data_IF_470058825908
#
_entry.id   IF_470058825908
#
_cell.length_a   1.000
_cell.length_b   1.000
_cell.length_c   1.000
_cell.angle_alpha   90.00
_cell.angle_beta   90.00
_cell.angle_gamma   90.00
#
_symmetry.space_group_name_H-M   'P 1'
#
loop_
_entity.id
_entity.type
_entity.pdbx_description
1 polymer ?
#
# COMPACT_ATOMS: atom_id res chain seq x y z
N UNK A 1 48.22 -37.35 -0.19
CA UNK A 1 48.82 -36.38 -0.60
C UNK A 1 50.43 -36.04 0.10
N UNK A 2 50.27 -36.21 1.85
CA UNK A 2 51.52 -36.40 2.32
C UNK A 2 52.21 -37.45 2.31
N UNK A 3 51.83 -38.68 1.87
CA UNK A 3 52.87 -39.55 1.92
C UNK A 3 53.72 -39.86 0.96
N UNK A 4 52.72 -39.63 -0.12
CA UNK A 4 53.86 -39.40 -1.65
C UNK A 4 54.61 -37.98 -2.00
N UNK A 5 54.58 -37.10 -1.19
CA UNK A 5 55.29 -35.86 -0.83
C UNK A 5 56.63 -36.24 -0.13
N UNK A 6 56.35 -37.46 1.30
CA UNK A 6 57.63 -37.87 1.97
C UNK A 6 58.26 -38.79 1.12
N UNK A 7 56.90 -39.99 0.36
CA UNK A 7 58.17 -40.37 -0.71
C UNK A 7 59.37 -39.82 -1.92
N UNK A 8 58.91 -38.51 -2.32
CA UNK A 8 60.08 -37.68 -3.08
C UNK A 8 60.61 -36.89 -2.31
N UNK A 9 60.15 -36.76 -1.21
CA UNK A 9 61.39 -36.01 -0.30
C UNK A 9 62.81 -37.12 -0.15
N UNK A 10 62.43 -38.74 0.34
CA UNK A 10 62.92 -39.34 0.43
C UNK A 10 63.92 -39.81 -0.77
N UNK A 11 63.37 -39.73 -1.71
CA UNK A 11 64.50 -39.61 -3.10
C UNK A 11 65.33 -38.80 -3.47
N UNK A 12 64.61 -37.38 -3.30
CA UNK A 12 65.08 -36.65 -3.15
C UNK A 12 66.80 -36.23 -2.39
N UNK A 13 66.57 -36.63 -1.04
CA UNK A 13 67.41 -37.03 0.04
C UNK A 13 68.86 -38.20 -0.62
N UNK A 14 68.35 -39.20 -1.14
CA UNK A 14 68.73 -40.09 -1.22
C UNK A 14 70.21 -39.77 -2.89
N UNK A 15 69.28 -39.05 -3.80
CA UNK A 15 70.22 -38.42 -4.76
C UNK A 15 71.26 -37.81 -4.34
N UNK A 16 70.40 -36.48 -3.31
CA UNK A 16 71.60 -35.26 -2.73
C UNK A 16 73.10 -36.27 -2.01
N UNK A 17 72.24 -37.21 -1.29
CA UNK A 17 73.31 -38.17 -0.48
C UNK A 17 74.59 -38.81 -1.09
N UNK A 18 74.27 -39.28 -2.42
CA UNK A 18 74.83 -39.92 -3.36
C UNK A 18 75.65 -39.00 -4.37
N UNK A 19 75.17 -38.00 -4.86
CA UNK A 19 76.09 -36.70 -5.32
C UNK A 19 76.59 -35.98 -4.12
N UNK A 20 76.71 -36.21 -2.90
CA UNK A 20 78.10 -35.47 -1.80
C UNK A 20 78.96 -37.22 -1.59
N UNK A 21 78.42 -38.23 -1.38
CA UNK A 21 79.09 -38.71 -1.14
C UNK A 21 80.31 -39.20 -2.25
N UNK A 22 80.58 -38.35 -3.61
CA UNK A 22 81.77 -38.75 -4.75
C UNK A 22 82.39 -37.54 -4.40
N UNK A 23 81.84 -36.00 -4.07
CA UNK A 23 82.37 -34.88 -3.81
C UNK A 23 83.09 -34.84 -2.55
N UNK A 24 82.89 -35.54 -1.26
CA UNK A 24 84.16 -35.84 0.20
C UNK A 24 85.13 -36.74 -0.14
N UNK A 25 85.18 -37.64 -1.03
CA UNK A 25 86.49 -39.02 -0.80
C UNK A 25 87.77 -37.90 -1.20
N UNK A 26 87.90 -36.78 -1.68
CA UNK A 26 88.82 -35.59 -1.69
C UNK A 26 89.71 -35.85 -1.01
N UNK A 27 89.49 -35.18 0.22
CA UNK A 27 90.40 -34.28 1.47
C UNK A 27 90.05 -34.65 2.61
N UNK A 28 90.74 -35.19 3.45
CA UNK A 28 91.03 -35.22 5.01
C UNK A 28 89.78 -35.23 6.08
N UNK A 29 89.38 -36.38 6.66
CA UNK A 29 89.27 -36.73 7.92
C UNK A 29 88.52 -37.50 8.63
N UNK A 30 89.11 -38.68 8.68
CA UNK A 30 88.46 -40.22 8.96
C UNK A 30 87.86 -40.54 10.48
N UNK A 31 88.29 -39.58 11.71
CA UNK A 31 87.47 -39.95 12.92
C UNK A 31 86.48 -39.25 12.75
N UNK A 32 85.45 -37.98 12.46
CA UNK A 32 84.22 -37.44 12.10
C UNK A 32 83.33 -38.29 11.26
N UNK A 33 84.10 -39.37 10.09
CA UNK A 33 83.02 -39.90 9.38
C UNK A 33 82.20 -41.02 9.80
N UNK A 34 82.82 -41.81 10.56
CA UNK A 34 82.43 -43.16 11.55
C UNK A 34 81.53 -42.44 12.53
N UNK A 35 81.65 -41.59 13.09
CA UNK A 35 80.56 -41.01 14.39
C UNK A 35 79.32 -40.88 13.41
N UNK A 36 79.54 -39.88 12.10
CA UNK A 36 78.32 -39.62 10.73
C UNK A 36 77.50 -40.93 10.48
N UNK A 37 78.38 -41.48 10.77
CA UNK A 37 77.43 -42.71 9.62
C UNK A 37 77.13 -43.46 10.99
N UNK A 38 77.23 -43.81 12.18
CA UNK A 38 76.45 -43.90 13.35
C UNK A 38 74.92 -43.21 13.75
N UNK A 39 75.24 -42.11 13.64
CA UNK A 39 73.95 -41.08 13.40
C UNK A 39 73.00 -40.92 12.47
N UNK A 40 73.45 -41.31 11.04
CA UNK A 40 72.49 -41.49 10.72
C UNK A 40 71.81 -43.24 10.26
N UNK A 41 72.71 -44.11 11.04
CA UNK A 41 72.64 -45.80 11.12
C UNK A 41 71.06 -45.76 12.25
N UNK A 42 71.13 -44.78 12.92
CA UNK A 42 70.16 -44.49 14.54
C UNK A 42 69.21 -43.15 13.89
N UNK A 43 69.18 -42.32 12.75
CA UNK A 43 68.30 -41.67 12.58
C UNK A 43 67.33 -42.87 11.17
N UNK A 44 67.90 -43.53 10.96
CA UNK A 44 67.33 -44.93 10.20
C UNK A 44 66.35 -45.46 10.71
N UNK A 45 66.83 -46.08 11.32
CA UNK A 45 66.09 -46.84 12.68
C UNK A 45 65.28 -46.11 13.50
N UNK A 46 65.27 -44.93 13.72
CA UNK A 46 63.93 -44.33 14.11
C UNK A 46 63.05 -43.92 13.30
N UNK A 47 63.49 -43.35 11.68
CA UNK A 47 62.66 -43.84 10.74
C UNK A 47 61.62 -44.99 10.76
N UNK A 48 62.40 -45.89 10.67
CA UNK A 48 61.75 -47.25 10.26
C UNK A 48 60.85 -47.37 11.59
N UNK A 49 60.64 -47.11 12.81
CA UNK A 49 59.73 -47.31 13.62
C UNK A 49 59.37 -46.44 13.70
N UNK A 50 58.99 -45.36 13.22
CA UNK A 50 58.64 -44.13 13.04
C UNK A 50 57.18 -44.32 11.88
N UNK A 51 57.57 -45.54 11.01
CA UNK A 51 56.86 -46.10 9.93
C UNK A 51 56.12 -46.99 10.43
N UNK A 52 56.45 -47.80 11.33
CA UNK A 52 55.83 -48.97 11.82
C UNK A 52 54.96 -48.39 12.78
N UNK A 53 54.78 -47.73 13.64
CA UNK A 53 54.37 -46.91 14.38
C UNK A 53 52.62 -45.87 13.59
N UNK A 54 53.25 -45.39 12.14
CA UNK A 54 52.53 -44.68 11.21
C UNK A 54 51.35 -45.55 10.87
N UNK A 55 51.59 -46.42 10.54
CA UNK A 55 51.34 -47.99 9.71
C UNK A 55 50.09 -48.36 11.13
N UNK A 56 51.07 -48.90 12.35
CA UNK A 56 49.75 -49.37 13.26
C UNK A 56 48.77 -48.08 13.44
N UNK A 57 48.78 -46.97 13.40
CA UNK A 57 48.23 -45.77 13.75
C UNK A 57 46.89 -45.79 12.69
N UNK A 58 47.36 -46.16 11.36
CA UNK A 58 46.39 -46.01 10.23
C UNK A 58 45.44 -46.98 10.07
N UNK A 59 45.66 -48.10 10.48
CA UNK A 59 45.32 -49.29 10.52
C UNK A 59 44.47 -49.55 11.93
N UNK A 60 44.37 -48.86 12.29
CA UNK A 60 43.63 -47.95 14.01
C UNK A 60 42.27 -47.29 13.64
N UNK A 61 42.93 -46.76 12.71
CA UNK A 61 42.23 -45.58 11.96
C UNK A 61 41.03 -45.90 11.12
N UNK A 62 41.55 -46.91 9.96
CA UNK A 62 40.49 -47.59 9.43
C UNK A 62 39.70 -48.56 10.10
N UNK A 63 40.01 -49.07 11.04
CA UNK A 63 39.04 -50.02 12.13
C UNK A 63 37.98 -49.01 12.69
N UNK A 64 38.22 -47.90 13.58
CA UNK A 64 37.70 -47.10 13.85
C UNK A 64 36.46 -46.35 12.90
N UNK A 65 37.22 -46.06 11.22
CA UNK A 65 36.37 -45.87 10.42
C UNK A 65 35.31 -47.15 9.88
N UNK A 66 35.56 -47.47 10.07
CA UNK A 66 34.51 -49.32 9.75
C UNK A 66 33.54 -49.47 10.75
N UNK A 67 34.11 -49.09 12.07
CA UNK A 67 32.93 -49.11 13.20
C UNK A 67 31.85 -47.89 13.43
N UNK A 68 32.61 -47.13 12.97
CA UNK A 68 31.57 -45.73 12.75
C UNK A 68 31.07 -45.90 11.55
N UNK A 69 31.13 -46.33 10.24
CA UNK A 69 30.25 -46.59 9.29
C UNK A 69 29.04 -47.91 9.76
N UNK A 70 29.46 -48.80 10.37
CA UNK A 70 28.19 -49.57 10.98
C UNK A 70 27.64 -49.09 11.74
N UNK A 71 27.60 -48.04 13.08
CA UNK A 71 26.89 -47.22 13.76
C UNK A 71 26.15 -46.22 12.65
N UNK A 72 26.51 -45.89 11.76
CA UNK A 72 25.57 -44.72 10.71
C UNK A 72 24.49 -45.46 10.20
N UNK A 73 24.99 -46.99 9.81
CA UNK A 73 24.10 -47.57 9.25
C UNK A 73 23.23 -47.99 9.95
N UNK A 74 23.26 -48.38 11.11
CA UNK A 74 22.05 -48.56 12.25
C UNK A 74 21.21 -47.55 12.58
N UNK A 75 21.82 -46.01 12.71
CA UNK A 75 21.33 -45.41 13.15
C UNK A 75 20.53 -45.14 12.37
N UNK A 76 20.60 -45.47 10.88
CA UNK A 76 19.57 -45.29 9.40
C UNK A 76 18.59 -46.20 9.43
N UNK A 77 19.09 -47.75 9.65
CA UNK A 77 17.97 -48.35 9.77
C UNK A 77 16.57 -48.38 10.93
N UNK A 78 17.56 -47.38 11.96
CA UNK A 78 16.02 -47.62 13.17
C UNK A 78 15.66 -46.53 12.75
N UNK A 79 15.92 -45.40 12.18
CA UNK A 79 15.23 -44.37 11.63
C UNK A 79 14.27 -44.72 10.90
N UNK A 80 14.27 -45.54 9.75
CA UNK A 80 13.50 -45.73 8.74
C UNK A 80 12.35 -46.35 9.22
N UNK A 81 12.92 -47.22 10.41
CA UNK A 81 11.89 -48.74 11.24
C UNK A 81 10.78 -47.56 11.93
N UNK A 82 11.24 -46.87 12.75
CA UNK A 82 10.51 -45.11 13.46
C UNK A 82 9.28 -44.83 12.32
N UNK A 83 10.22 -44.21 11.05
CA UNK A 83 9.30 -43.62 10.22
C UNK A 83 8.10 -44.77 9.97
N UNK A 84 8.36 -46.04 9.47
CA UNK A 84 6.90 -46.90 9.11
C UNK A 84 6.29 -47.41 10.27
N UNK A 85 6.51 -47.34 11.39
CA UNK A 85 5.56 -47.75 12.48
C UNK A 85 4.96 -46.44 12.70
N UNK A 86 5.49 -44.78 12.75
CA UNK A 86 4.55 -43.29 12.21
C UNK A 86 3.66 -43.78 11.34
N UNK A 87 3.92 -44.34 10.49
CA UNK A 87 3.19 -43.96 9.01
C UNK A 87 2.04 -44.73 9.47
N UNK A 88 2.40 -46.52 9.72
CA UNK A 88 0.96 -47.30 10.26
C UNK A 88 0.25 -46.68 11.30
N UNK A 89 0.64 -46.28 12.10
CA UNK A 89 0.15 -45.87 13.16
C UNK A 89 -0.91 -44.93 13.33
N UNK A 90 -0.37 -43.64 12.02
CA UNK A 90 -0.95 -42.93 11.90
C UNK A 90 -2.22 -42.91 11.46
N UNK A 91 -2.21 -44.13 9.92
CA UNK A 91 -3.62 -44.66 9.36
C UNK A 91 -4.31 -45.53 10.25
N UNK A 92 -4.30 -45.82 11.71
CA UNK A 92 -4.76 -46.71 12.67
C UNK A 92 -5.50 -46.12 13.55
N UNK A 93 -5.27 -44.95 14.09
CA UNK A 93 -5.66 -43.83 15.04
C UNK A 93 -6.41 -43.12 14.42
N UNK A 94 -8.29 -43.03 14.92
CA UNK A 94 -9.20 -42.20 14.08
C UNK A 94 -8.81 -40.77 14.92
N UNK A 95 -8.07 -40.90 15.75
CA UNK A 95 -8.07 -39.60 16.23
C UNK A 95 -7.11 -38.67 15.47
N UNK A 96 -6.06 -39.26 14.91
CA UNK A 96 -4.96 -38.47 14.20
C UNK A 96 -6.14 -38.10 12.25
N UNK A 97 -7.15 -39.20 12.47
CA UNK A 97 -7.71 -38.89 10.98
C UNK A 97 -8.79 -37.66 11.23
N UNK A 98 -9.66 -37.30 12.51
CA UNK A 98 -10.03 -36.56 12.96
C UNK A 98 -9.04 -34.77 12.92
N UNK A 99 -7.93 -35.19 13.91
CA UNK A 99 -7.13 -33.88 13.63
C UNK A 99 -6.75 -33.31 12.42
N UNK A 100 -6.45 -34.45 10.77
CA UNK A 100 -5.68 -34.45 9.21
C UNK A 100 -7.51 -33.71 9.15
N UNK A 101 -8.37 -34.16 9.09
CA UNK A 101 -9.98 -33.73 8.58
C UNK A 101 -10.19 -31.84 9.24
N UNK A 102 -9.80 -32.00 10.40
CA UNK A 102 -9.96 -30.83 11.15
C UNK A 102 -9.21 -29.52 10.38
N UNK A 103 -7.97 -29.96 9.92
CA UNK A 103 -6.40 -29.14 10.10
C UNK A 103 -7.21 -28.94 8.28
N UNK A 104 -7.29 -29.52 7.60
CA UNK A 104 -7.77 -29.81 6.11
C UNK A 104 -8.90 -29.01 6.10
N UNK A 105 -10.08 -29.10 7.13
CA UNK A 105 -11.33 -27.74 6.93
C UNK A 105 -10.57 -26.24 7.05
N UNK A 106 -10.00 -26.46 7.98
CA UNK A 106 -9.51 -25.06 8.91
C UNK A 106 -8.79 -24.23 7.84
N UNK A 107 -7.73 -25.14 6.85
CA UNK A 107 -6.97 -24.14 5.86
C UNK A 107 -7.94 -24.54 4.85
N UNK A 108 -9.05 -25.06 4.44
CA UNK A 108 -9.99 -24.57 3.19
C UNK A 108 -10.73 -23.39 3.43
N UNK A 109 -10.98 -23.22 4.85
CA UNK A 109 -11.69 -21.77 5.00
C UNK A 109 -11.00 -21.10 4.99
N UNK A 110 -9.77 -20.77 5.64
CA UNK A 110 -8.51 -19.94 5.97
C UNK A 110 -8.54 -19.49 4.29
N UNK A 111 -8.47 -19.98 3.27
CA UNK A 111 -8.19 -20.09 1.98
C UNK A 111 -9.14 -19.84 1.09
N UNK A 112 -10.31 -19.48 1.83
CA UNK A 112 -11.40 -19.38 1.37
C UNK A 112 -11.32 -17.40 1.29
N UNK A 113 -11.16 -17.34 3.04
CA UNK A 113 -11.01 -16.17 3.34
C UNK A 113 -9.74 -15.05 2.62
N UNK A 114 -9.01 -15.96 2.47
CA UNK A 114 -7.44 -15.17 1.54
C UNK A 114 -8.14 -14.62 0.24
N UNK A 115 -8.72 -15.43 -0.55
CA UNK A 115 -9.00 -15.46 -2.00
C UNK A 115 -10.26 -14.19 -1.68
N UNK A 116 -11.18 -13.74 -0.38
CA UNK A 116 -11.90 -12.88 -0.80
C UNK A 116 -11.05 -11.52 -0.49
N UNK A 117 -9.98 -11.71 0.32
CA UNK A 117 -8.86 -10.64 0.51
C UNK A 117 -8.02 -10.24 -0.92
N UNK A 118 -7.75 -11.29 -1.35
CA UNK A 118 -7.02 -11.07 -2.50
C UNK A 118 -8.06 -10.26 -3.95
N UNK A 119 -9.47 -10.46 -3.40
CA UNK A 119 -10.35 -9.59 -4.43
C UNK A 119 -10.56 -8.05 -3.79
N UNK A 120 -10.79 -8.24 -3.22
CA UNK A 120 -10.35 -6.17 -2.24
C UNK A 120 -9.22 -6.05 -2.57
N UNK A 121 -8.00 -6.79 -2.37
CA UNK A 121 -6.48 -6.07 -3.08
C UNK A 121 -6.67 -5.58 -4.17
N UNK A 122 -7.27 -6.40 -5.23
CA UNK A 122 -7.38 -6.15 -6.87
C UNK A 122 -8.26 -5.08 -6.66
N UNK A 123 -9.27 -4.88 -6.01
CA UNK A 123 -9.96 -3.34 -6.67
C UNK A 123 -9.51 -2.67 -5.38
N UNK A 124 -9.35 -2.83 -4.76
CA UNK A 124 -7.94 -1.34 -4.03
C UNK A 124 -7.09 -0.67 -5.02
N UNK A 125 -6.39 -1.40 -5.47
CA UNK A 125 -5.23 -1.46 -6.64
C UNK A 125 -5.75 -1.19 -7.66
N UNK A 126 -7.71 -1.25 -8.18
CA UNK A 126 -7.63 -0.22 -9.60
C UNK A 126 -8.27 0.68 -8.88
N UNK A 127 -8.58 1.07 -7.71
CA UNK A 127 -9.47 2.39 -7.36
C UNK A 127 -7.98 3.35 -6.53
N UNK A 128 -6.88 2.36 -6.81
CA UNK A 128 -5.69 3.57 -6.09
C UNK A 128 -4.85 3.38 -7.63
N UNK A 129 -4.98 3.07 -8.61
CA UNK A 129 -4.35 3.46 -9.90
C UNK A 129 -5.34 3.47 -10.83
N UNK A 130 -6.20 4.48 -11.11
CA UNK A 130 -7.44 4.74 -12.33
C UNK A 130 -6.81 4.63 -13.82
N UNK A 131 -6.61 3.58 -14.21
CA UNK A 131 -6.67 3.27 -15.78
C UNK A 131 -7.80 2.99 -16.43
N UNK A 132 -7.77 3.52 -17.83
CA UNK A 132 -8.36 3.23 -18.82
C UNK A 132 -8.52 1.76 -19.00
N UNK A 133 -7.54 1.42 -18.76
CA UNK A 133 -7.36 -0.35 -19.25
C UNK A 133 -6.28 -0.73 -18.37
N UNK A 134 -7.05 -1.61 -17.32
CA UNK A 134 -5.79 -2.12 -16.04
C UNK A 134 -4.91 -3.07 -16.78
N UNK A 135 -3.85 -3.30 -16.93
CA UNK A 135 -2.70 -4.10 -16.93
C UNK A 135 -2.67 -5.33 -16.66
N UNK A 136 -3.48 -4.91 -15.05
CA UNK A 136 -4.04 -6.41 -13.99
C UNK A 136 -4.98 -6.71 -14.60
N UNK A 137 -5.37 -7.51 -15.72
CA UNK A 137 -6.20 -8.36 -15.95
C UNK A 137 -6.69 -9.77 -15.18
N UNK A 138 -7.13 -9.19 -14.00
CA UNK A 138 -7.53 -10.07 -12.81
C UNK A 138 -8.70 -9.84 -13.05
N UNK A 139 -9.66 -11.39 -13.12
CA UNK A 139 -10.92 -10.97 -12.94
C UNK A 139 -11.41 -11.75 -11.82
N UNK A 140 -12.64 -11.97 -11.10
CA UNK A 140 -12.80 -12.69 -10.20
C UNK A 140 -12.87 -13.69 -10.36
N UNK A 141 -12.71 -14.56 -11.41
CA UNK A 141 -12.67 -15.53 -11.89
C UNK A 141 -11.64 -16.32 -12.02
N UNK A 142 -10.51 -15.35 -11.85
CA UNK A 142 -8.98 -15.98 -12.24
C UNK A 142 -8.70 -16.13 -10.71
N UNK A 143 -9.23 -15.36 -9.75
CA UNK A 143 -8.80 -15.70 -7.95
C UNK A 143 -9.57 -16.38 -7.89
N UNK A 144 -10.77 -17.35 -7.79
CA UNK A 144 -11.71 -17.85 -7.87
C UNK A 144 -10.98 -19.65 -8.51
N UNK A 145 -10.61 -19.26 -9.32
CA UNK A 145 -9.87 -20.45 -10.31
C UNK A 145 -8.29 -21.15 -9.79
N UNK A 146 -7.91 -20.20 -8.74
CA UNK A 146 -6.69 -20.00 -7.75
C UNK A 146 -7.22 -21.48 -6.96
N UNK A 147 -6.64 -22.71 -7.36
CA UNK A 147 -7.03 -24.29 -6.43
C UNK A 147 -5.83 -24.10 -5.53
N UNK A 148 -4.82 -23.81 -5.21
CA UNK A 148 -3.55 -24.12 -4.94
C UNK A 148 -3.28 -22.46 -3.91
N UNK A 149 -2.66 -22.24 -2.73
CA UNK A 149 -1.54 -21.47 -2.16
C UNK A 149 -0.75 -20.52 -2.83
N UNK A 150 0.03 -21.40 -3.47
CA UNK A 150 0.89 -20.99 -4.47
C UNK A 150 0.65 -19.95 -5.55
N UNK A 151 -0.55 -20.64 -5.72
CA UNK A 151 -1.04 -19.54 -7.18
C UNK A 151 -1.88 -18.78 -6.97
N UNK A 152 -2.22 -18.55 -5.40
CA UNK A 152 -2.95 -17.29 -5.00
C UNK A 152 -1.51 -16.11 -4.68
N UNK A 153 -0.58 -17.09 -4.20
CA UNK A 153 1.07 -16.16 -3.92
C UNK A 153 1.50 -15.24 -5.48
N UNK A 154 1.22 -16.40 -5.79
CA UNK A 154 1.78 -15.80 -7.51
C UNK A 154 0.58 -14.47 -7.69
N UNK A 155 -0.60 -14.40 -7.95
CA UNK A 155 -1.40 -13.09 -8.00
C UNK A 155 -1.13 -12.34 -7.22
N UNK A 156 -0.76 -12.36 -5.65
CA UNK A 156 -0.60 -11.46 -5.25
C UNK A 156 0.87 -10.88 -5.41
N UNK A 157 1.88 -11.58 -5.92
CA UNK A 157 3.30 -11.17 -6.31
C UNK A 157 2.84 -10.66 -7.26
N UNK A 158 2.24 -10.90 -8.17
CA UNK A 158 1.86 -9.73 -10.16
C UNK A 158 1.16 -8.79 -9.28
N UNK A 159 0.28 -8.49 -8.48
CA UNK A 159 -0.46 -7.28 -7.73
C UNK A 159 0.75 -6.60 -7.19
N UNK A 160 1.84 -7.51 -6.66
CA UNK A 160 2.65 -5.90 -5.91
C UNK A 160 3.55 -5.54 -6.90
N UNK A 161 4.06 -6.10 -7.88
CA UNK A 161 4.56 -5.59 -9.43
C UNK A 161 3.92 -4.75 -10.18
N UNK A 162 2.61 -4.92 -10.26
CA UNK A 162 1.87 -3.85 -11.00
C UNK A 162 2.03 -2.47 -9.80
N UNK A 163 1.99 -2.61 -8.83
CA UNK A 163 1.74 -1.25 -7.83
C UNK A 163 3.14 -0.52 -8.52
N UNK A 164 4.15 -1.41 -7.77
CA UNK A 164 5.69 -1.12 -8.10
C UNK A 164 5.94 -0.06 -9.28
N UNK A 165 5.41 -0.78 -10.54
CA UNK A 165 5.60 0.08 -11.92
C UNK A 165 4.77 0.80 -12.27
N UNK A 166 3.43 1.47 -11.28
CA UNK A 166 2.59 2.65 -11.41
C UNK A 166 3.50 3.49 -10.89
N UNK A 167 4.18 3.14 -9.59
CA UNK A 167 4.77 3.67 -8.39
C UNK A 167 5.41 4.64 -9.27
N UNK A 168 6.25 3.90 -10.21
CA UNK A 168 7.66 4.73 -11.04
C UNK A 168 7.22 5.76 -12.08
N UNK A 169 5.85 5.97 -12.41
CA UNK A 169 5.35 7.30 -12.93
C UNK A 169 5.23 8.39 -12.60
N UNK A 170 5.26 9.72 -13.35
CA UNK A 170 5.75 10.78 -12.26
C UNK A 170 4.80 11.01 -10.96
N UNK A 171 4.99 11.34 -9.91
CA UNK A 171 4.82 11.57 -8.52
C UNK A 171 3.31 12.64 -8.56
N UNK A 172 2.65 12.25 -7.42
CA UNK A 172 1.61 13.07 -7.23
C UNK A 172 1.91 14.15 -6.87
N UNK A 173 1.65 14.93 -7.24
CA UNK A 173 1.41 16.74 -7.16
C UNK A 173 0.51 17.29 -6.16
N UNK A 174 0.60 18.56 -5.51
CA UNK A 174 -0.71 19.04 -4.25
C UNK A 174 -1.41 19.66 -5.15
N UNK A 175 -2.24 19.89 -5.03
CA UNK A 175 -3.05 20.88 -5.48
C UNK A 175 -4.19 21.66 -4.86
N UNK A 176 -4.94 22.56 -4.70
CA UNK A 176 -5.40 23.61 -3.86
C UNK A 176 -6.69 24.33 -4.66
N UNK A 177 -8.22 23.99 -4.05
CA UNK A 177 -9.10 24.59 -4.68
C UNK A 177 -9.81 25.20 -3.59
N UNK A 178 -10.67 26.29 -3.57
CA UNK A 178 -11.49 26.81 -3.03
C UNK A 178 -12.40 27.10 -3.66
N UNK A 179 -13.90 26.08 -3.55
CA UNK A 179 -15.09 25.89 -3.99
C UNK A 179 -16.27 26.83 -3.36
N UNK A 180 -16.58 27.98 -4.04
CA UNK A 180 -17.54 28.54 -3.80
C UNK A 180 -19.08 27.95 -3.96
N UNK A 181 -19.71 27.81 -2.94
CA UNK A 181 -21.03 27.50 -2.65
C UNK A 181 -21.73 28.57 -3.70
N UNK A 182 -21.76 30.06 -3.64
CA UNK A 182 -22.06 30.90 -3.79
C UNK A 182 -21.95 30.91 -5.67
N UNK A 183 -20.34 31.43 -5.73
CA UNK A 183 -20.13 31.46 -7.40
C UNK A 183 -20.58 30.47 -8.08
N UNK A 184 -19.64 29.28 -7.83
CA UNK A 184 -19.15 27.54 -8.43
C UNK A 184 -20.45 26.80 -8.33
N UNK A 185 -21.29 26.59 -7.13
CA UNK A 185 -22.49 25.87 -7.30
C UNK A 185 -23.68 26.70 -8.16
N UNK A 186 -23.90 27.64 -7.14
CA UNK A 186 -24.90 28.32 -7.77
C UNK A 186 -24.38 29.42 -9.09
N UNK A 187 -23.65 29.79 -9.84
CA UNK A 187 -23.29 30.59 -10.45
C UNK A 187 -23.24 32.16 -10.30
N UNK A 188 -23.86 32.72 -8.80
CA UNK A 188 -24.50 34.46 -8.84
C UNK A 188 -22.89 34.32 -8.09
N UNK A 189 -22.97 35.39 -9.78
CA UNK A 189 -21.79 36.33 -9.86
C UNK A 189 -21.78 37.77 -9.87
N UNK A 190 -23.16 38.30 -10.49
CA UNK A 190 -23.61 38.93 -10.73
C UNK A 190 -24.95 39.70 -10.39
N UNK A 191 -25.34 40.92 -9.82
CA UNK A 191 -26.22 41.40 -9.07
C UNK A 191 -27.65 40.84 -10.58
N UNK A 192 -28.56 40.77 -9.77
CA UNK A 192 -29.53 39.56 -10.60
C UNK A 192 -31.08 40.51 -10.28
N UNK A 193 -32.16 41.44 -11.52
CA UNK A 193 -33.35 42.20 -10.86
C UNK A 193 -33.78 41.29 -10.40
N UNK A 194 -34.63 41.26 -9.07
CA UNK A 194 -35.63 40.56 -9.03
C UNK A 194 -36.96 40.13 -9.31
N UNK A 195 -38.09 39.34 -9.51
CA UNK A 195 -39.10 39.48 -9.51
C UNK A 195 -40.08 40.61 -9.09
N UNK A 196 -39.55 41.42 -7.95
CA UNK A 196 -40.16 42.51 -7.49
C UNK A 196 -39.21 44.30 -8.09
N UNK A 197 -38.72 43.64 -8.86
CA UNK A 197 -37.63 44.96 -9.57
C UNK A 197 -36.68 45.42 -8.89
N UNK A 198 -36.27 44.92 -7.32
CA UNK A 198 -35.19 45.51 -6.95
C UNK A 198 -34.00 44.67 -7.30
N UNK A 199 -33.09 45.77 -7.80
CA UNK A 199 -31.14 44.35 -7.96
C UNK A 199 -31.04 43.85 -6.94
N UNK A 200 -30.83 42.74 -6.59
CA UNK A 200 -30.05 41.98 -5.85
C UNK A 200 -28.43 42.03 -5.55
N UNK A 201 -27.73 42.27 -4.90
CA UNK A 201 -26.50 41.97 -5.07
C UNK A 201 -26.09 40.16 -5.08
N UNK A 202 -24.99 39.97 -5.60
CA UNK A 202 -24.74 38.28 -5.13
C UNK A 202 -25.18 37.36 -4.10
N UNK A 203 -24.52 38.39 -2.83
CA UNK A 203 -24.90 37.83 -1.63
C UNK A 203 -25.86 37.46 -0.93
N UNK A 204 -26.71 38.67 -1.87
CA UNK A 204 -28.10 39.23 -0.83
C UNK A 204 -29.40 37.96 -1.54
N UNK A 205 -28.94 37.64 -2.89
CA UNK A 205 -29.30 36.37 -3.42
C UNK A 205 -28.92 35.06 -2.73
N UNK A 206 -27.59 34.83 -2.35
CA UNK A 206 -27.28 33.61 -1.82
C UNK A 206 -28.29 33.31 0.11
N UNK A 207 -28.39 35.15 0.48
CA UNK A 207 -29.00 34.64 1.45
C UNK A 207 -30.37 34.52 1.58
N UNK A 208 -31.15 35.08 0.43
CA UNK A 208 -32.60 34.45 0.03
C UNK A 208 -32.36 32.98 -0.19
N UNK A 209 -31.34 32.45 -0.83
CA UNK A 209 -31.23 30.87 -1.50
C UNK A 209 -31.49 30.17 0.14
N UNK A 210 -30.65 30.45 0.77
CA UNK A 210 -30.57 30.11 2.72
C UNK A 210 -31.84 30.22 3.36
N UNK A 211 -32.38 31.37 3.25
CA UNK A 211 -33.64 31.06 3.73
C UNK A 211 -34.95 30.51 3.13
N UNK A 212 -34.61 30.36 1.98
CA UNK A 212 -35.77 29.57 1.35
C UNK A 212 -35.63 27.82 1.26
N UNK A 213 -33.89 27.61 1.40
CA UNK A 213 -33.95 26.47 1.96
C UNK A 213 -34.69 26.02 3.45
N UNK A 214 -34.50 26.63 4.28
CA UNK A 214 -34.84 26.91 5.73
C UNK A 214 -36.27 26.58 5.75
N UNK A 215 -36.96 27.00 4.77
CA UNK A 215 -38.28 27.08 4.63
C UNK A 215 -39.09 25.66 4.51
N UNK A 216 -38.47 25.16 3.79
CA UNK A 216 -38.50 23.94 3.26
C UNK A 216 -37.96 22.39 4.63
N UNK A 217 -39.04 21.76 5.47
CA UNK A 217 -38.76 20.90 6.21
C UNK A 217 -38.09 19.97 5.73
N UNK A 218 -37.57 19.41 4.35
CA UNK A 218 -37.23 18.63 3.64
C UNK A 218 -35.62 18.45 3.85
N UNK A 219 -35.30 19.41 3.69
CA UNK A 219 -34.00 20.22 4.27
C UNK A 219 -33.45 20.32 5.71
N UNK A 220 -34.44 19.96 6.92
CA UNK A 220 -33.76 20.21 8.32
C UNK A 220 -33.86 19.07 8.52
N UNK A 221 -32.30 18.04 8.98
CA UNK A 221 -32.22 17.40 9.63
C UNK A 221 -32.14 17.56 11.10
N UNK A 222 -32.78 17.05 11.67
CA UNK A 222 -32.49 16.62 13.12
C UNK A 222 -31.42 15.73 13.68
N UNK A 223 -30.27 16.17 14.41
CA UNK A 223 -29.03 15.30 15.28
C UNK A 223 -29.54 15.71 16.13
N UNK A 224 -28.40 14.95 17.08
CA UNK A 224 -27.97 14.55 18.53
C UNK A 224 -27.93 15.99 19.29
N UNK A 225 -27.73 17.04 18.98
CA UNK A 225 -27.29 17.99 19.37
C UNK A 225 -28.28 19.20 18.65
N UNK A 226 -29.58 18.83 17.93
CA UNK A 226 -30.19 20.36 17.39
C UNK A 226 -30.61 19.76 16.01
N UNK A 227 -31.20 20.81 15.76
CA UNK A 227 -31.38 21.53 14.03
C UNK A 227 -30.47 21.25 13.16
N UNK A 228 -30.50 21.46 11.88
CA UNK A 228 -29.20 21.45 11.32
C UNK A 228 -29.99 22.05 9.64
N UNK A 229 -29.95 22.78 8.94
CA UNK A 229 -29.90 23.22 7.78
C UNK A 229 -29.05 22.09 6.64
N UNK A 230 -29.42 21.11 5.85
CA UNK A 230 -28.88 20.32 4.96
C UNK A 230 -28.92 21.39 3.61
N UNK A 231 -27.44 21.51 3.10
CA UNK A 231 -27.62 22.19 1.62
C UNK A 231 -26.84 21.17 0.85
N UNK A 232 -27.20 20.82 -0.21
CA UNK A 232 -26.69 19.67 -1.00
C UNK A 232 -25.82 20.95 -2.00
N UNK A 233 -24.79 20.11 -2.37
CA UNK A 233 -24.03 20.84 -3.91
C UNK A 233 -23.24 19.59 -4.52
N UNK A 234 -23.12 19.53 -5.04
CA UNK A 234 -21.58 18.69 -6.48
C UNK A 234 -20.40 19.20 -6.54
N UNK A 235 -19.60 19.20 -6.16
CA UNK A 235 -18.10 19.47 -7.06
C UNK A 235 -18.28 18.78 -8.05
N UNK A 236 -18.61 18.41 -8.89
CA UNK A 236 -18.56 17.78 -10.56
C UNK A 236 -18.55 18.93 -11.67
N UNK A 237 -17.32 19.29 -11.79
CA UNK A 237 -17.67 20.64 -12.76
C UNK A 237 -16.62 20.15 -13.72
N UNK A 238 -16.80 19.89 -15.24
CA UNK A 238 -16.48 19.48 -16.15
C UNK A 238 -16.02 20.80 -16.70
N UNK A 239 -15.94 21.84 -17.10
CA UNK A 239 -16.03 23.26 -17.38
C UNK A 239 -15.75 23.93 -16.20
N UNK A 240 -14.12 24.65 -16.48
CA UNK A 240 -13.98 25.47 -15.45
C UNK A 240 -12.62 26.32 -16.30
N UNK A 241 -13.31 27.75 -16.06
CA UNK A 241 -12.48 28.80 -17.01
C UNK A 241 -10.67 28.99 -16.09
N UNK A 242 -9.93 28.86 -17.02
CA UNK A 242 -8.57 28.72 -16.56
C UNK A 242 -8.00 30.18 -15.97
N UNK A 243 -8.14 30.48 -15.03
CA UNK A 243 -7.81 31.68 -14.05
C UNK A 243 -7.35 31.98 -12.56
N UNK A 244 -6.93 30.86 -12.33
CA UNK A 244 -6.01 30.87 -11.12
C UNK A 244 -4.75 29.92 -10.88
N UNK A 245 -3.81 31.02 -11.47
CA UNK A 245 -2.20 29.99 -11.08
C UNK A 245 -1.43 30.27 -10.45
N UNK A 246 -2.12 30.88 -9.35
CA UNK A 246 -1.04 30.69 -7.78
C UNK A 246 -0.52 29.49 -7.45
N UNK A 247 0.58 29.63 -6.99
CA UNK A 247 1.07 28.55 -6.11
C UNK A 247 1.35 28.79 -4.20
N UNK A 248 0.72 28.41 -4.05
CA UNK A 248 0.80 28.08 -2.54
C UNK A 248 0.81 27.23 -1.56
N UNK A 249 2.05 27.52 -0.37
CA UNK A 249 2.25 26.71 0.10
C UNK A 249 1.37 26.22 1.51
N UNK A 250 0.81 25.12 1.70
CA UNK A 250 -0.15 24.54 2.00
C UNK A 250 0.32 23.25 3.10
N UNK A 251 -0.01 23.09 4.37
CA UNK A 251 -0.08 21.85 4.89
C UNK A 251 -0.44 20.80 4.27
N UNK A 252 0.08 19.29 4.08
CA UNK A 252 -0.54 18.35 4.16
C UNK A 252 -1.29 17.50 5.36
N UNK A 253 -1.56 16.69 4.68
CA UNK A 253 -2.47 16.09 6.07
C UNK A 253 -1.32 15.32 6.99
N UNK A 254 -0.40 15.05 6.35
CA UNK A 254 0.95 14.54 7.79
C UNK A 254 1.48 16.01 8.11
N UNK A 255 1.31 17.32 7.85
CA UNK A 255 1.46 18.61 8.50
C UNK A 255 2.82 18.99 8.34
N UNK A 256 3.15 18.55 6.69
CA UNK A 256 4.09 18.68 6.02
C UNK A 256 4.18 19.62 4.47
N UNK A 257 5.06 21.13 4.99
CA UNK A 257 4.14 22.51 3.94
C UNK A 257 4.31 21.38 2.05
N UNK A 258 3.45 21.79 1.40
CA UNK A 258 3.67 21.45 0.44
C UNK A 258 3.34 22.48 -0.54
N UNK A 259 3.73 22.45 -2.05
CA UNK A 259 3.87 23.82 -2.24
C UNK A 259 2.55 23.22 -3.51
N UNK A 260 1.32 23.53 -3.27
CA UNK A 260 0.11 23.11 -3.86
C UNK A 260 -0.61 24.20 -4.97
N UNK A 261 -0.33 24.21 -6.56
CA UNK A 261 -0.93 25.08 -7.31
C UNK A 261 -2.50 25.14 -7.17
N UNK A 262 -3.01 26.33 -7.31
CA UNK A 262 -4.53 26.77 -7.25
C UNK A 262 -5.33 25.97 -8.86
N UNK A 263 -5.84 24.83 -8.87
CA UNK A 263 -6.29 24.70 -9.97
C UNK A 263 -7.47 23.61 -9.53
N UNK A 264 -8.27 23.66 -10.84
CA UNK A 264 -9.47 23.10 -10.75
C UNK A 264 -9.64 21.35 -10.61
N UNK A 265 -10.58 20.76 -10.12
CA UNK A 265 -10.66 19.29 -9.92
C UNK A 265 -10.25 18.66 -10.89
N UNK A 266 -10.87 18.83 -11.99
CA UNK A 266 -11.23 18.41 -13.36
C UNK A 266 -10.60 18.63 -14.71
N UNK A 267 -9.20 18.89 -14.46
CA UNK A 267 -8.60 19.90 -15.61
C UNK A 267 -8.14 18.53 -16.86
N UNK A 268 -8.19 18.89 -17.83
CA UNK A 268 -8.07 17.19 -18.76
C UNK A 268 -6.53 16.75 -18.39
N UNK A 269 -5.29 17.94 -18.62
CA UNK A 269 -4.02 17.43 -17.60
C UNK A 269 -3.94 16.54 -16.46
N UNK A 270 -4.57 16.58 -15.62
CA UNK A 270 -5.04 15.69 -14.65
C UNK A 270 -5.20 14.63 -14.87
N UNK A 271 -5.22 13.39 -13.79
CA UNK A 271 -5.71 12.33 -13.34
C UNK A 271 -5.48 11.99 -12.27
N UNK A 272 -6.57 10.72 -11.46
CA UNK A 272 -6.08 10.43 -10.33
C UNK A 272 -6.33 11.63 -9.10
N UNK A 273 -7.11 12.46 -9.33
CA UNK A 273 -7.53 13.40 -8.14
C UNK A 273 -8.22 12.99 -7.18
N UNK A 274 -7.49 12.97 -6.13
CA UNK A 274 -8.09 12.46 -4.43
C UNK A 274 -7.61 13.22 -3.58
N UNK A 275 -8.67 13.61 -2.33
CA UNK A 275 -8.74 14.27 -1.53
C UNK A 275 -7.87 13.73 -0.56
N UNK A 276 -6.86 14.80 0.06
CA UNK A 276 -6.37 14.80 1.02
C UNK A 276 -6.57 15.21 2.32
N UNK A 277 -7.04 16.22 2.71
CA UNK A 277 -8.04 16.78 3.19
C UNK A 277 -9.06 17.89 2.73
N UNK A 278 -10.14 18.07 3.64
CA UNK A 278 -11.81 19.52 3.30
C UNK A 278 -11.48 20.16 4.48
N UNK A 279 -11.59 21.39 4.54
CA UNK A 279 -11.83 22.69 4.85
C UNK A 279 -12.88 23.37 4.63
N UNK A 280 -13.66 23.68 5.58
CA UNK A 280 -15.16 24.76 5.54
C UNK A 280 -15.22 26.05 5.95
N UNK A 281 -14.99 27.34 5.19
CA UNK A 281 -14.96 28.51 5.44
C UNK A 281 -16.55 29.06 5.45
N UNK A 282 -16.69 29.62 6.65
CA UNK A 282 -17.98 30.71 6.27
C UNK A 282 -18.16 31.93 6.37
N UNK A 283 -17.96 32.81 5.15
CA UNK A 283 -17.91 33.96 5.41
C UNK A 283 -19.20 34.86 5.59
N UNK A 284 -18.94 35.94 6.55
CA UNK A 284 -19.85 36.70 7.14
C UNK A 284 -19.90 37.43 8.43
N UNK A 285 -20.34 38.41 8.87
CA UNK A 285 -20.03 38.79 10.15
C UNK A 285 -21.52 38.33 11.28
N UNK A 286 -20.99 38.16 12.08
CA UNK A 286 -21.95 37.83 13.41
C UNK A 286 -22.50 36.22 13.07
N UNK A 287 -22.02 35.34 12.84
CA UNK A 287 -22.79 34.38 12.23
C UNK A 287 -23.27 34.01 13.01
N UNK A 288 -22.51 33.38 13.94
CA UNK A 288 -22.81 32.60 15.49
C UNK A 288 -22.41 33.10 16.78
N UNK A 289 -23.53 32.51 17.52
CA UNK A 289 -23.06 32.50 19.47
C UNK A 289 -22.28 32.74 19.72
N UNK A 290 -21.46 31.75 18.88
CA UNK A 290 -20.11 31.69 19.69
C UNK A 290 -19.07 31.41 19.05
N UNK A 291 -18.16 32.52 17.92
CA UNK A 291 -17.60 32.74 17.38
C UNK A 291 -16.39 31.88 17.08
N UNK A 292 -15.96 31.07 18.26
CA UNK A 292 -14.64 30.43 18.28
C UNK A 292 -15.01 28.81 17.84
N UNK A 293 -15.87 28.61 17.46
CA UNK A 293 -16.21 27.11 17.25
C UNK A 293 -17.90 26.91 16.38
N UNK A 294 -17.99 27.04 15.42
CA UNK A 294 -19.24 26.71 14.52
C UNK A 294 -18.83 25.45 14.68
N UNK A 295 -19.70 24.52 14.74
CA UNK A 295 -19.74 22.94 14.84
C UNK A 295 -21.02 22.56 13.63
N UNK A 296 -20.35 21.86 12.39
CA UNK A 296 -20.89 21.83 11.09
C UNK A 296 -20.84 20.23 10.93
N UNK A 297 -21.89 19.47 10.15
CA UNK A 297 -21.33 18.73 9.72
C UNK A 297 -20.76 18.46 7.86
N UNK A 298 -20.58 17.83 7.82
CA UNK A 298 -20.40 17.24 5.94
C UNK A 298 -20.47 15.68 5.55
N UNK A 299 -21.49 15.73 4.89
CA UNK A 299 -21.72 14.46 4.01
C UNK A 299 -21.20 14.41 2.92
N UNK A 300 -20.67 13.30 2.53
CA UNK A 300 -20.67 12.67 1.33
C UNK A 300 -20.84 11.57 0.88
N UNK A 301 -21.10 11.31 -0.50
CA UNK A 301 -21.96 9.66 -1.10
C UNK A 301 -21.68 10.08 -2.37
N UNK A 302 -23.16 9.23 -2.67
CA UNK A 302 -23.24 9.59 -4.43
C UNK A 302 -22.14 8.81 -5.12
N UNK A 303 -21.90 9.45 -6.31
CA UNK A 303 -20.86 8.44 -7.63
C UNK A 303 -20.21 9.60 -7.11
N UNK A 304 -18.08 9.21 -7.17
CA UNK A 304 -17.25 10.11 -7.59
C UNK A 304 -16.73 9.75 -8.66
N UNK A 305 -16.25 10.90 -9.71
CA UNK A 305 -15.56 10.99 -10.73
C UNK A 305 -13.86 10.67 -10.76
N UNK A 306 -13.33 10.17 -10.99
CA UNK A 306 -12.10 10.11 -11.44
C UNK A 306 -11.47 9.74 -12.15
N UNK A 307 -10.46 11.05 -12.88
CA UNK A 307 -9.88 11.30 -14.44
C UNK A 307 -8.49 9.92 -14.44
N UNK A 308 -9.12 9.12 -15.40
CA UNK A 308 -8.34 8.22 -15.79
C UNK A 308 -6.96 8.49 -16.72
N UNK A 309 -5.71 7.68 -16.54
CA UNK A 309 -4.51 8.23 -16.88
C UNK A 309 -5.04 8.04 -18.25
N UNK A 310 -5.29 7.23 -19.15
CA UNK A 310 -5.21 6.85 -20.88
C UNK A 310 -7.19 6.90 -20.86
N UNK A 311 -6.93 7.37 -22.23
CA UNK A 311 -8.47 7.15 -22.42
C UNK A 311 -8.63 5.73 -22.79
N UNK A 312 -10.26 5.90 -22.91
CA UNK A 312 -10.43 4.41 -22.96
C UNK A 312 -12.13 4.21 -23.61
N UNK A 313 -12.35 2.96 -24.51
CA UNK A 313 -13.79 3.35 -24.92
C UNK A 313 -15.01 3.07 -24.12
N UNK A 314 -15.57 3.70 -23.84
CA UNK A 314 -16.86 2.93 -23.12
C UNK A 314 -17.75 1.80 -22.98
N UNK A 315 -17.37 1.18 -21.99
CA UNK A 315 -17.37 -0.42 -21.87
C UNK A 315 -19.14 -0.97 -22.05
N UNK A 316 -19.86 0.44 -22.06
CA UNK A 316 -21.34 0.25 -22.39
C UNK A 316 -21.55 0.39 -23.42
N UNK A 317 -22.23 0.04 -24.51
CA UNK A 317 -22.00 -0.41 -26.18
C UNK A 317 -23.56 0.29 -26.12
N UNK A 318 -24.40 0.84 -25.19
CA UNK A 318 -25.58 1.28 -25.18
C UNK A 318 -25.23 2.86 -24.81
N UNK A 319 -24.55 3.08 -24.63
CA UNK A 319 -24.11 4.73 -24.53
C UNK A 319 -24.74 6.13 -25.62
N UNK A 320 -25.17 6.96 -25.01
CA UNK A 320 -25.80 7.89 -25.99
C UNK A 320 -24.70 8.56 -27.18
N UNK A 321 -23.25 8.71 -26.86
CA UNK A 321 -22.47 8.55 -27.75
C UNK A 321 -21.53 8.06 -28.35
N UNK A 322 -22.25 6.41 -28.17
CA UNK A 322 -22.19 4.89 -29.21
C UNK A 322 -20.62 4.50 -28.52
N UNK A 323 -20.81 3.39 -29.17
CA UNK A 323 -19.41 2.28 -29.10
C UNK A 323 -17.80 2.78 -29.19
N UNK A 324 -17.21 3.50 -29.80
CA UNK A 324 -16.45 4.83 -30.02
C UNK A 324 -16.13 5.47 -29.05
N UNK A 325 -16.89 6.29 -28.16
CA UNK A 325 -16.58 7.45 -27.58
C UNK A 325 -15.61 6.84 -26.87
N UNK A 326 -14.43 7.79 -26.56
CA UNK A 326 -13.48 7.94 -25.69
C UNK A 326 -13.67 8.58 -24.35
N UNK A 327 -13.95 7.67 -23.09
CA UNK A 327 -13.93 8.19 -22.24
C UNK A 327 -12.52 8.26 -20.99
N UNK A 328 -12.39 8.76 -20.49
CA UNK A 328 -11.38 9.56 -19.50
C UNK A 328 -11.35 9.75 -18.28
N UNK A 329 -12.47 9.26 -18.21
CA UNK A 329 -12.97 8.98 -16.28
C UNK A 329 -13.90 7.99 -15.85
N UNK A 330 -13.12 7.29 -14.62
CA UNK A 330 -14.35 6.05 -14.04
C UNK A 330 -15.38 6.83 -13.26
N UNK A 331 -16.07 6.21 -12.96
CA UNK A 331 -17.10 6.62 -12.09
C UNK A 331 -17.17 5.54 -10.47
N UNK A 332 -17.10 5.82 -9.64
CA UNK A 332 -16.90 5.13 -8.29
C UNK A 332 -18.42 4.91 -7.60
N UNK A 333 -19.25 4.35 -7.09
CA UNK A 333 -19.90 4.49 -6.27
C UNK A 333 -19.66 4.77 -4.81
N UNK A 334 -19.30 5.58 -4.24
CA UNK A 334 -19.25 6.36 -2.73
C UNK A 334 -19.72 5.36 -1.63
N UNK A 335 -20.17 4.29 -1.37
CA UNK A 335 -20.98 3.83 0.13
C UNK A 335 -19.81 4.05 0.71
N UNK A 336 -20.40 4.12 2.16
CA UNK A 336 -19.95 4.21 3.53
C UNK A 336 -20.10 2.86 4.06
N UNK A 337 -19.01 1.73 4.85
CA UNK A 337 -19.16 0.69 5.43
C UNK A 337 -18.88 0.88 6.84
N UNK A 338 -19.90 0.74 7.68
CA UNK A 338 -20.31 0.34 9.29
C UNK A 338 -19.98 -0.96 9.23
N UNK A 339 -18.84 -1.30 9.78
CA UNK A 339 -18.21 -2.46 10.66
C UNK A 339 -19.40 -2.57 12.02
N UNK A 340 -20.27 -3.78 12.14
CA UNK A 340 -21.02 -4.11 13.45
C UNK A 340 -20.43 -5.54 13.87
N UNK A 341 -20.38 -5.65 14.78
CA UNK A 341 -19.81 -6.30 15.70
C UNK A 341 -21.24 -7.26 16.50
N UNK A 342 -22.24 -7.98 16.38
CA UNK A 342 -23.25 -8.47 16.91
C UNK A 342 -22.76 -9.89 17.56
N UNK A 343 -23.33 -10.28 18.49
CA UNK A 343 -23.02 -11.76 19.61
C UNK A 343 -22.88 -12.73 18.70
N UNK A 344 -23.38 -12.99 17.40
CA UNK A 344 -23.66 -14.21 16.36
C UNK A 344 -22.77 -13.70 15.00
N UNK A 345 -22.41 -12.43 14.86
CA UNK A 345 -21.42 -12.49 13.57
C UNK A 345 -20.77 -11.41 13.56
N UNK A 346 -20.27 -11.08 12.13
CA UNK A 346 -19.44 -9.79 11.72
C UNK A 346 -20.40 -9.61 10.54
N UNK A 347 -21.01 -7.79 10.62
CA UNK A 347 -21.39 -7.62 9.48
C UNK A 347 -20.93 -6.60 9.24
N UNK A 348 -21.10 -6.02 7.77
CA UNK A 348 -20.80 -4.70 7.13
C UNK A 348 -22.22 -4.15 6.78
N UNK A 349 -22.67 -3.16 7.47
CA UNK A 349 -23.55 -2.21 6.86
C UNK A 349 -23.48 -1.10 5.69
N UNK A 350 -24.73 -1.13 4.77
CA UNK A 350 -23.63 -0.45 4.00
C UNK A 350 -24.52 1.32 3.82
N UNK A 351 -24.05 2.20 4.27
CA UNK A 351 -24.72 3.46 4.08
C UNK A 351 -24.32 4.00 2.56
N UNK A 352 -25.47 4.89 2.55
CA UNK A 352 -25.40 6.20 1.33
C UNK A 352 -24.63 7.14 1.46
N UNK A 353 -24.00 7.33 2.29
CA UNK A 353 -23.08 8.77 2.81
C UNK A 353 -22.25 8.26 4.11
N UNK A 354 -20.92 8.85 4.13
CA UNK A 354 -20.25 9.22 5.35
C UNK A 354 -20.60 10.18 5.52
N UNK A 355 -20.75 10.06 7.30
CA UNK A 355 -21.17 12.08 8.09
C UNK A 355 -19.81 11.67 8.83
N UNK A 356 -19.30 13.39 8.53
CA UNK A 356 -18.30 13.48 9.70
C UNK A 356 -18.08 14.69 10.18
N UNK A 357 -17.97 14.65 11.75
CA UNK A 357 -18.28 15.99 12.35
C UNK A 357 -17.45 17.27 11.62
N UNK A 358 -17.15 18.47 11.73
CA UNK A 358 -16.20 19.58 11.76
C UNK A 358 -16.13 20.30 12.38
N UNK A 359 -15.10 21.46 12.65
CA UNK A 359 -15.44 23.14 12.77
C UNK A 359 -15.43 24.21 11.78
N UNK A 360 -16.31 24.79 11.41
CA UNK A 360 -15.78 25.68 10.56
C UNK A 360 -15.14 26.90 10.78
N UNK A 361 -14.10 27.33 10.32
CA UNK A 361 -13.73 28.66 10.09
C UNK A 361 -14.47 29.49 9.81
N UNK A 362 -14.48 30.37 10.87
CA UNK A 362 -15.44 31.86 10.77
C UNK A 362 -15.07 33.29 10.54
N UNK A 363 -15.30 33.79 8.99
CA UNK A 363 -14.53 35.47 9.09
C UNK A 363 -15.65 36.12 8.18
N UNK A 364 -15.10 37.69 8.58
CA UNK A 364 -15.92 38.69 7.47
C UNK A 364 -15.13 38.24 6.05
N UNK A 365 -13.83 38.21 5.78
CA UNK A 365 -13.51 38.05 4.50
C UNK A 365 -12.50 37.08 4.51
N UNK A 366 -12.65 35.28 4.34
CA UNK A 366 -11.68 34.52 4.86
C UNK A 366 -10.65 34.83 3.51
N UNK A 367 -9.27 34.83 3.57
CA UNK A 367 -8.29 34.87 3.02
C UNK A 367 -8.47 33.09 2.04
N UNK A 368 -8.38 32.88 1.25
CA UNK A 368 -8.37 31.55 0.83
C UNK A 368 -6.96 30.71 1.01
N UNK A 369 -6.77 31.14 1.94
CA UNK A 369 -5.21 30.46 2.36
C UNK A 369 -5.97 29.77 3.18
N UNK A 370 -5.78 28.46 3.21
CA UNK A 370 -6.04 26.99 4.18
C UNK A 370 -5.27 27.70 5.71
N UNK A 371 -6.86 26.95 6.72
CA UNK A 371 -5.77 27.23 7.85
C UNK A 371 -5.78 25.58 8.53
N UNK A 372 -4.82 25.26 8.76
CA UNK A 372 -4.06 24.02 9.35
C UNK A 372 -5.00 23.34 11.19
N UNK A 373 -5.52 23.80 11.38
CA UNK A 373 -6.78 23.76 12.72
C UNK A 373 -7.83 23.36 12.19
N UNK A 374 -8.27 24.00 10.92
CA UNK A 374 -9.74 23.70 10.67
C UNK A 374 -9.75 22.14 10.04
N UNK A 375 -8.80 21.61 9.31
CA UNK A 375 -8.20 20.64 8.63
C UNK A 375 -9.19 19.02 8.83
N UNK A 376 -9.89 18.89 8.07
CA UNK A 376 -10.74 17.33 7.85
C UNK A 376 -9.93 16.52 7.15
N UNK A 377 -9.25 15.18 7.19
CA UNK A 377 -9.48 14.16 6.96
C UNK A 377 -10.02 13.02 6.88
N UNK A 378 -11.04 13.03 7.11
CA UNK A 378 -12.07 11.71 7.05
C UNK A 378 -12.63 11.52 5.62
N UNK A 379 -12.24 12.30 4.69
CA UNK A 379 -12.56 11.97 3.03
C UNK A 379 -11.21 11.57 2.25
N UNK A 380 -10.02 11.58 2.90
CA UNK A 380 -8.87 11.45 2.78
C UNK A 380 -8.80 9.86 1.41
N UNK A 381 -8.13 9.75 -0.02
CA UNK A 381 -8.26 9.27 -0.55
C UNK A 381 -9.42 9.27 -1.58
N UNK A 382 -10.75 10.03 -1.66
CA UNK A 382 -12.07 9.74 -1.86
C UNK A 382 -11.82 10.85 -3.39
N UNK A 383 -12.45 10.63 -4.39
CA UNK A 383 -12.52 11.43 -5.64
C UNK A 383 -12.86 13.00 -4.97
N UNK A 384 -12.55 13.76 -5.55
CA UNK A 384 -12.41 15.18 -5.43
C UNK A 384 -14.14 15.84 -5.98
N UNK A 385 -14.06 14.86 -7.48
CA UNK A 385 -15.59 15.53 -8.11
C UNK A 385 -16.17 14.43 -7.71
N UNK A 386 -17.62 14.94 -6.82
CA UNK A 386 -18.50 13.88 -6.74
C UNK A 386 -19.84 14.55 -6.38
N UNK A 387 -20.89 14.02 -6.67
CA UNK A 387 -22.50 14.17 -6.79
C UNK A 387 -23.02 14.66 -5.64
N UNK A 388 -23.07 14.26 -4.75
CA UNK A 388 -24.02 13.80 -3.15
C UNK A 388 -22.97 14.28 -2.23
N UNK A 389 -22.54 15.84 -1.84
CA UNK A 389 -21.85 16.71 -0.92
C UNK A 389 -22.89 17.09 -0.15
N UNK A 390 -23.96 17.14 1.23
CA UNK A 390 -24.22 17.36 1.88
C UNK A 390 -23.54 18.80 3.27
N UNK A 391 -23.62 19.71 3.13
CA UNK A 391 -22.96 20.98 4.41
C UNK A 391 -24.27 20.91 5.41
N UNK A 392 -24.20 20.46 6.37
CA UNK A 392 -24.83 20.47 7.77
C UNK A 392 -24.58 21.94 8.87
N UNK A 393 -25.49 22.92 8.55
CA UNK A 393 -25.04 23.92 9.52
C UNK A 393 -26.30 24.00 10.76
N UNK A 394 -25.97 24.62 11.74
CA UNK A 394 -26.88 24.32 13.12
C UNK A 394 -27.88 25.16 12.65
N UNK A 395 -29.26 25.57 12.75
CA UNK A 395 -30.08 26.44 12.77
C UNK A 395 -29.87 27.19 13.89
N UNK A 396 -29.94 26.92 15.11
CA UNK A 396 -29.78 26.98 16.47
C UNK A 396 -28.65 27.77 16.82
N UNK A 397 -28.62 29.47 16.74
CA UNK A 397 -27.80 30.01 17.38
C UNK A 397 -26.72 30.50 15.61
N UNK A 398 -27.32 30.25 14.61
CA UNK A 398 -26.77 30.86 13.62
C UNK A 398 -27.70 31.89 13.08
N UNK A 399 -27.16 33.17 12.51
CA UNK A 399 -27.65 34.13 11.93
C UNK A 399 -27.31 34.14 10.29
N UNK A 400 -27.91 33.05 9.38
CA UNK A 400 -28.39 32.87 7.94
C UNK A 400 -27.90 33.98 7.40
N UNK A 401 -28.68 35.24 7.81
CA UNK A 401 -28.82 36.47 6.66
C UNK A 401 -27.64 37.09 7.12
N UNK A 402 -26.35 36.71 7.87
CA UNK A 402 -25.57 37.51 7.58
C UNK A 402 -24.25 36.60 6.94
N UNK A 403 -24.73 35.79 6.54
CA UNK A 403 -23.70 34.53 5.44
C UNK A 403 -23.64 35.25 3.82
N UNK A 404 -22.27 35.41 3.64
CA UNK A 404 -22.28 36.23 2.21
C UNK A 404 -21.71 34.32 1.29
N UNK A 405 -21.12 33.92 1.96
CA UNK A 405 -20.63 32.87 1.05
C UNK A 405 -19.85 31.79 2.20
N UNK A 406 -20.40 30.42 1.74
CA UNK A 406 -19.64 29.17 2.48
C UNK A 406 -18.66 28.81 1.30
N UNK A 407 -17.62 28.68 1.73
CA UNK A 407 -16.30 27.86 0.81
C UNK A 407 -15.72 26.74 0.96
N UNK A 408 -15.63 25.79 0.20
CA UNK A 408 -15.14 24.31 0.73
C UNK A 408 -13.47 24.26 -0.21
N UNK A 409 -13.01 24.71 1.18
CA UNK A 409 -11.20 24.62 0.93
C UNK A 409 -11.04 22.96 0.65
N UNK A 410 -10.64 22.36 -0.36
CA UNK A 410 -9.96 20.98 -0.31
C UNK A 410 -8.42 21.38 -1.05
N UNK A 411 -7.83 21.02 -0.15
CA UNK A 411 -6.51 19.98 -0.88
C UNK A 411 -6.37 18.70 -1.63
N UNK A 412 -6.10 18.22 -2.37
CA UNK A 412 -6.39 17.52 -3.14
C UNK A 412 -4.85 17.02 -4.06
N UNK A 413 -4.33 15.46 -4.41
CA UNK A 413 -3.35 15.05 -4.91
C UNK A 413 -3.82 14.62 -6.45
N UNK A 414 -3.10 15.26 -7.27
CA UNK A 414 -3.38 14.53 -8.79
C UNK A 414 -2.04 14.10 -9.28
N UNK A 415 -2.14 13.30 -10.46
CA UNK A 415 -0.97 13.18 -11.03
C UNK A 415 -1.18 14.07 -12.89
N UNK A 416 -0.03 14.40 -13.33
CA UNK A 416 -0.33 14.84 -14.52
C UNK A 416 0.32 14.14 -15.90
N UNK A 417 -1.13 14.00 -16.41
CA UNK A 417 -1.01 13.06 -17.83
C UNK A 417 0.70 13.20 -18.37
N UNK A 418 0.81 12.34 -18.70
CA UNK A 418 2.34 12.41 -19.57
C UNK A 418 1.71 11.94 -21.18
N UNK A 419 1.78 12.76 -21.85
CA UNK A 419 1.28 11.81 -23.60
C UNK A 419 2.52 11.34 -23.63
N UNK A 420 2.59 9.70 -23.47
CA UNK A 420 3.38 9.00 -24.49
C UNK A 420 3.54 8.96 -25.90
N UNK A 421 4.37 9.82 -26.33
CA UNK A 421 4.73 10.42 -27.83
C UNK A 421 5.05 8.40 -28.59
#
# INVERSE_FOLDING_TARGET
RKMAQKQAAITKLRTQKEAKFEYFNQEEKSINSAAQVKTWFLELRTLEIDMYDAELRYAQEIKRLAQLYNEVENKIMRRERALDRLTRRSFADPTYRIEVTNSALKAEDSFRVAQIWVWFMAKGLEYKWPLGKPDLNLTFQDILMARTADKLKSLVDNMRIYDMTQQGNPGASYYYWSYSLRKDYLGMTFEKEGADGNVKSAAEQFQAYLTDLKSDAANIVNMDNGDYLSIPFSTVKFDIEDEDTGTESIPDSEGTDRMASAMPIFKTGLWDSKIDWVQISVEGDRLYTNPEKMEIFLWYGGSGFVRTRDNFKDPNPDSEDGPDSELDFLIFSNPAYTFSYVKRGFGWDVLSYIKQKMTAKLGVQNVDIPDFVFKNEAFRERPVAATDWRLLIPINGTTLENIRDIKVNILYTARTRQYRR
#
